data_IF_735219464611
#
_entry.id   IF_735219464611
#
_cell.length_a   1.000
_cell.length_b   1.000
_cell.length_c   1.000
_cell.angle_alpha   90.00
_cell.angle_beta   90.00
_cell.angle_gamma   90.00
#
_symmetry.space_group_name_H-M   'P 1'
#
loop_
_entity.id
_entity.type
_entity.pdbx_description
1 polymer ?
#
# COMPACT_ATOMS: atom_id res chain seq x y z
N UNK A 1 19.04 -13.75 -40.69
CA UNK A 1 17.50 -13.75 -40.22
C UNK A 1 17.65 -13.22 -38.76
N UNK A 2 17.44 -11.68 -38.70
CA UNK A 2 18.20 -10.28 -37.73
C UNK A 2 16.98 -10.66 -36.84
N UNK A 3 17.23 -11.02 -35.24
CA UNK A 3 16.04 -10.92 -34.21
C UNK A 3 15.85 -9.28 -34.37
N UNK A 4 14.50 -9.17 -34.67
CA UNK A 4 14.20 -7.79 -33.90
C UNK A 4 14.09 -7.51 -32.72
N UNK A 5 14.75 -6.37 -32.55
CA UNK A 5 15.41 -5.83 -30.96
C UNK A 5 13.55 -5.23 -29.96
N UNK A 6 12.77 -6.03 -29.76
CA UNK A 6 11.78 -5.44 -28.33
C UNK A 6 12.00 -4.52 -27.83
N UNK A 7 11.94 -3.31 -28.06
CA UNK A 7 12.19 -1.87 -27.05
C UNK A 7 10.81 -2.00 -25.79
N UNK A 8 11.04 -2.38 -24.89
CA UNK A 8 10.18 -3.01 -23.93
C UNK A 8 10.16 -1.24 -23.21
N UNK A 9 9.13 -0.33 -23.37
CA UNK A 9 8.48 0.74 -22.89
C UNK A 9 8.70 0.40 -21.34
N UNK A 10 9.10 1.13 -20.83
CA UNK A 10 9.39 0.98 -19.17
C UNK A 10 8.35 2.63 -19.04
N UNK A 11 7.20 1.83 -18.22
CA UNK A 11 5.95 2.68 -17.78
C UNK A 11 6.51 3.00 -16.24
N UNK A 12 6.49 4.08 -16.35
CA UNK A 12 7.20 4.57 -14.74
C UNK A 12 5.63 5.18 -14.57
N UNK A 13 4.41 5.06 -13.74
CA UNK A 13 3.87 6.01 -13.63
C UNK A 13 3.64 6.91 -13.19
N UNK A 14 4.16 8.16 -13.71
CA UNK A 14 4.31 9.38 -12.92
C UNK A 14 2.76 9.78 -13.09
N UNK A 15 1.81 9.80 -12.05
CA UNK A 15 0.59 10.87 -11.59
C UNK A 15 1.05 11.92 -11.58
N UNK A 16 0.43 12.54 -12.67
CA UNK A 16 0.71 14.03 -13.35
C UNK A 16 -1.52 14.29 -12.82
N UNK A 17 -1.58 14.67 -11.75
CA UNK A 17 -3.11 15.56 -11.46
C UNK A 17 -2.58 16.52 -12.03
N UNK A 18 -3.26 17.10 -13.22
CA UNK A 18 -3.27 18.27 -13.98
C UNK A 18 -4.80 18.56 -13.70
N UNK A 19 -5.06 19.32 -12.54
CA UNK A 19 -5.88 20.26 -11.99
C UNK A 19 -6.54 21.07 -13.41
N UNK A 20 -7.84 20.95 -13.62
CA UNK A 20 -8.61 22.07 -14.12
C UNK A 20 -9.78 22.40 -13.12
N UNK A 21 -10.15 23.90 -12.98
CA UNK A 21 -10.67 24.66 -11.78
C UNK A 21 -11.77 24.99 -13.11
N UNK A 22 -12.78 24.58 -12.01
CA UNK A 22 -13.73 25.70 -12.35
C UNK A 22 -14.91 26.09 -11.43
N UNK A 23 -15.16 27.29 -11.23
CA UNK A 23 -15.32 28.17 -10.77
C UNK A 23 -17.03 28.52 -10.87
N UNK A 24 -17.54 27.77 -9.51
CA UNK A 24 -19.31 28.25 -9.48
C UNK A 24 -19.80 28.69 -8.29
N UNK A 25 -19.63 30.07 -8.15
CA UNK A 25 -20.59 31.06 -7.34
C UNK A 25 -22.33 30.43 -7.15
N UNK A 26 -22.65 31.51 -5.67
CA UNK A 26 -23.80 30.93 -5.75
C UNK A 26 -24.06 31.57 -4.18
N UNK A 27 -24.36 32.81 -3.35
CA UNK A 27 -24.53 32.67 -1.98
C UNK A 27 -26.14 32.37 -1.98
N UNK A 28 -26.46 31.99 -0.57
CA UNK A 28 -27.34 31.80 0.12
C UNK A 28 -27.34 32.64 1.55
N UNK A 29 -28.09 33.54 2.57
CA UNK A 29 -28.07 33.83 3.91
C UNK A 29 -29.62 32.64 3.90
N UNK A 30 -29.42 32.43 5.71
CA UNK A 30 -30.39 33.21 6.21
C UNK A 30 -29.91 32.96 8.01
N UNK A 31 -29.86 33.78 9.15
CA UNK A 31 -30.42 33.74 10.13
C UNK A 31 -30.65 32.64 11.07
N UNK A 32 -30.03 33.58 12.42
CA UNK A 32 -29.68 32.98 14.03
C UNK A 32 -31.66 32.84 14.57
N UNK A 33 -31.96 32.67 15.32
CA UNK A 33 -32.16 33.27 16.23
C UNK A 33 -31.65 33.21 17.76
N UNK A 34 -31.32 33.73 18.85
CA UNK A 34 -30.90 33.66 19.99
C UNK A 34 -31.96 33.61 21.14
N UNK A 35 -31.35 33.00 22.21
CA UNK A 35 -31.97 32.58 23.60
C UNK A 35 -30.74 32.61 24.39
N UNK A 36 -31.25 33.76 25.05
CA UNK A 36 -30.64 34.09 26.82
C UNK A 36 -30.09 32.96 27.33
N UNK A 37 -30.02 32.79 28.84
CA UNK A 37 -30.00 32.94 30.08
C UNK A 37 -28.60 32.14 31.20
N UNK A 38 -28.10 32.94 31.82
CA UNK A 38 -27.23 33.21 32.95
C UNK A 38 -28.27 32.84 34.40
N UNK A 39 -27.51 32.02 34.46
CA UNK A 39 -27.66 33.02 36.15
C UNK A 39 -26.41 32.71 37.04
N UNK A 40 -25.48 33.37 37.49
CA UNK A 40 -25.14 33.89 38.76
C UNK A 40 -24.37 33.04 39.73
N UNK A 41 -23.48 33.92 40.19
CA UNK A 41 -22.34 33.22 41.28
C UNK A 41 -22.74 32.98 42.78
N UNK A 42 -22.27 32.66 43.78
CA UNK A 42 -21.63 33.31 44.60
C UNK A 42 -20.02 33.05 44.75
N UNK A 43 -19.68 33.98 45.32
CA UNK A 43 -18.43 34.29 45.88
C UNK A 43 -17.66 33.77 47.30
N UNK A 44 -17.16 32.89 47.74
CA UNK A 44 -16.66 32.71 48.93
C UNK A 44 -14.81 32.92 48.73
N UNK A 45 -14.25 34.02 49.35
CA UNK A 45 -12.47 33.56 49.38
C UNK A 45 -12.36 32.94 50.92
N UNK A 46 -11.22 31.97 50.33
CA UNK A 46 -10.78 31.57 51.38
C UNK A 46 -9.31 31.65 51.00
N UNK A 47 -8.03 32.48 51.44
CA UNK A 47 -6.37 32.33 51.25
C UNK A 47 -6.13 31.18 51.46
N UNK A 48 -4.80 30.49 50.52
CA UNK A 48 -4.28 29.27 50.87
C UNK A 48 -2.94 29.59 49.52
N UNK A 49 -1.81 29.91 50.04
CA UNK A 49 -0.96 30.42 49.06
C UNK A 49 0.05 29.12 49.05
N UNK A 50 0.10 28.15 48.25
CA UNK A 50 0.95 27.30 47.79
C UNK A 50 2.09 27.24 47.07
N UNK A 51 2.89 26.95 47.49
CA UNK A 51 4.82 27.14 47.24
C UNK A 51 4.75 27.21 45.17
N UNK A 52 5.86 27.66 45.40
CA UNK A 52 6.38 27.80 43.39
C UNK A 52 6.30 26.08 43.59
N UNK A 53 5.66 26.07 42.80
CA UNK A 53 6.00 24.60 41.10
C UNK A 53 7.48 25.05 40.73
N UNK A 54 8.25 23.77 40.53
CA UNK A 54 9.58 24.02 40.08
C UNK A 54 8.83 23.91 38.40
N UNK A 55 9.87 25.10 37.60
CA UNK A 55 9.83 25.69 36.38
C UNK A 55 9.72 24.20 35.81
N UNK A 56 8.46 23.82 35.14
CA UNK A 56 8.16 22.91 33.74
C UNK A 56 9.61 23.07 32.68
N UNK A 57 10.81 22.11 32.57
CA UNK A 57 11.54 22.67 31.48
C UNK A 57 11.00 22.00 30.27
N UNK A 58 10.97 23.24 29.77
CA UNK A 58 10.73 23.59 28.18
C UNK A 58 10.97 22.03 27.43
N UNK A 59 10.91 21.06 26.99
CA UNK A 59 10.44 20.15 26.34
C UNK A 59 11.06 20.96 25.05
N UNK A 60 12.14 20.79 24.59
CA UNK A 60 12.90 21.17 23.36
C UNK A 60 12.12 20.62 22.12
N UNK A 61 11.31 21.21 21.47
CA UNK A 61 10.70 20.38 20.14
C UNK A 61 11.89 19.89 19.35
N UNK A 62 11.93 18.67 18.85
CA UNK A 62 12.77 18.01 18.28
C UNK A 62 13.05 18.82 17.13
N UNK A 63 14.01 19.17 16.58
CA UNK A 63 15.03 19.82 15.25
C UNK A 63 14.47 18.97 13.99
N UNK A 64 14.12 18.02 14.10
CA UNK A 64 13.78 17.18 13.17
C UNK A 64 12.10 17.70 12.14
N UNK A 65 11.43 18.45 12.98
CA UNK A 65 10.75 19.07 12.06
C UNK A 65 10.50 19.89 10.98
N UNK A 66 11.54 20.73 11.40
CA UNK A 66 12.68 21.22 10.49
C UNK A 66 12.70 20.99 9.05
N UNK A 67 13.93 20.05 9.10
CA UNK A 67 14.23 19.72 8.18
C UNK A 67 13.02 18.61 7.05
N UNK A 68 12.05 18.02 7.73
CA UNK A 68 11.11 17.37 6.51
C UNK A 68 10.19 18.87 5.89
N UNK A 69 9.82 19.55 6.58
CA UNK A 69 9.17 21.03 6.26
C UNK A 69 10.04 21.60 4.54
N UNK A 70 11.19 21.22 4.65
CA UNK A 70 12.39 22.04 3.73
C UNK A 70 12.59 21.07 2.30
N UNK A 71 11.66 19.50 2.22
CA UNK A 71 12.00 18.51 1.55
C UNK A 71 10.64 19.24 0.42
N UNK A 72 10.32 17.84 -0.44
CA UNK A 72 9.18 17.40 -1.05
C UNK A 72 7.81 17.11 -0.25
N UNK A 73 6.35 17.51 -0.09
CA UNK A 73 5.72 17.67 0.59
C UNK A 73 4.34 17.10 -0.84
N UNK A 74 3.46 16.28 -0.09
CA UNK A 74 2.43 15.62 -1.33
C UNK A 74 0.95 16.06 -0.16
N UNK A 75 0.00 16.24 -1.02
CA UNK A 75 -1.45 15.64 -0.10
C UNK A 75 -1.63 14.51 0.32
N UNK A 76 -1.76 14.09 1.60
CA UNK A 76 -2.25 12.40 1.85
C UNK A 76 -3.53 12.23 1.90
N UNK A 77 -4.24 13.33 1.28
CA UNK A 77 -5.87 12.78 1.48
C UNK A 77 -6.29 11.96 0.42
N UNK A 78 -5.43 12.02 -1.05
CA UNK A 78 -5.77 11.41 -2.07
C UNK A 78 -5.43 9.62 -1.87
N UNK A 79 -4.12 9.83 -1.23
CA UNK A 79 -3.08 8.30 -1.24
C UNK A 79 -3.75 7.87 0.49
N UNK A 80 -4.48 8.72 0.98
CA UNK A 80 -5.30 7.97 2.32
C UNK A 80 -6.55 7.01 1.49
N UNK A 81 -7.30 7.96 1.13
CA UNK A 81 -8.69 7.05 0.32
C UNK A 81 -8.33 5.63 -0.55
N UNK A 82 -7.16 5.95 -1.15
CA UNK A 82 -6.80 4.83 -1.62
C UNK A 82 -6.49 3.50 -0.62
N UNK A 83 -5.80 3.95 -0.07
CA UNK A 83 -5.33 2.62 1.34
C UNK A 83 -6.76 2.07 2.04
N UNK A 84 -7.70 3.35 2.03
CA UNK A 84 -8.74 3.05 3.07
C UNK A 84 -9.40 2.41 2.14
N UNK A 85 -9.71 2.39 0.91
CA UNK A 85 -10.45 1.59 0.14
C UNK A 85 -9.68 0.27 0.17
N UNK A 86 -8.67 -0.01 -0.01
CA UNK A 86 -7.62 -0.80 0.07
C UNK A 86 -7.92 -1.86 0.85
N UNK A 87 -7.85 -1.26 1.96
CA UNK A 87 -8.43 -1.96 3.56
C UNK A 87 -9.38 -2.84 3.71
N UNK A 88 -10.71 -1.86 3.28
CA UNK A 88 -11.95 -2.13 3.21
C UNK A 88 -12.79 -3.11 2.24
N UNK A 89 -12.56 -2.24 1.15
CA UNK A 89 -12.96 -3.39 -0.31
C UNK A 89 -11.65 -4.89 -0.25
N UNK A 90 -10.69 -4.68 -0.03
CA UNK A 90 -9.38 -5.80 0.15
C UNK A 90 -9.71 -6.80 0.68
N UNK A 91 -10.74 -6.99 1.25
CA UNK A 91 -10.75 -8.03 2.56
C UNK A 91 -10.21 -8.66 3.51
N UNK A 92 -8.68 -7.54 3.52
CA UNK A 92 -7.57 -8.64 4.56
C UNK A 92 -6.78 -9.15 3.44
N UNK A 93 -7.10 -9.35 1.88
CA UNK A 93 -6.27 -10.20 1.45
C UNK A 93 -4.84 -9.57 0.62
N UNK A 94 -4.82 -8.51 0.74
CA UNK A 94 -4.31 -7.51 0.28
C UNK A 94 -3.20 -6.38 1.46
N UNK A 95 -1.55 -6.23 1.76
CA UNK A 95 -0.95 -5.61 1.98
C UNK A 95 -0.69 -4.95 0.71
N UNK A 96 -0.51 -3.58 1.13
CA UNK A 96 0.38 -2.41 0.92
C UNK A 96 1.52 -2.20 1.57
N UNK A 97 2.94 -2.68 0.47
CA UNK A 97 4.29 -1.85 1.40
C UNK A 97 4.28 -1.12 0.28
N UNK A 98 4.92 0.30 0.88
CA UNK A 98 5.69 0.77 0.31
C UNK A 98 7.44 1.19 -0.17
N UNK A 99 8.07 1.00 -1.05
CA UNK A 99 9.35 1.05 -1.24
C UNK A 99 10.26 2.70 -1.74
N UNK A 100 10.78 3.08 -0.83
CA UNK A 100 11.65 4.35 -1.04
C UNK A 100 12.76 3.50 -2.10
N UNK A 101 12.79 4.70 -3.01
CA UNK A 101 14.17 4.21 -3.94
C UNK A 101 14.65 5.54 -4.15
N UNK A 102 15.88 5.64 -4.90
CA UNK A 102 16.60 6.80 -5.82
C UNK A 102 15.49 6.92 -6.83
N UNK A 103 15.36 8.27 -7.42
CA UNK A 103 14.92 8.50 -8.69
C UNK A 103 15.54 8.09 -10.20
N UNK A 104 16.52 8.00 -10.12
CA UNK A 104 17.10 7.80 -11.47
C UNK A 104 17.66 6.19 -11.63
N UNK A 105 17.51 5.81 -10.52
CA UNK A 105 18.02 4.44 -10.54
C UNK A 105 17.22 3.59 -9.09
N UNK A 106 16.13 2.89 -9.52
CA UNK A 106 14.71 2.28 -8.78
C UNK A 106 15.88 1.02 -8.21
N UNK A 107 16.69 0.34 -8.74
CA UNK A 107 18.05 -0.61 -8.02
C UNK A 107 18.69 -0.09 -6.85
N UNK A 108 18.56 1.26 -6.54
CA UNK A 108 19.20 1.94 -5.59
C UNK A 108 18.28 2.09 -4.41
N UNK A 109 18.90 1.86 -3.27
CA UNK A 109 18.57 2.47 -1.83
C UNK A 109 18.00 4.18 -1.89
N UNK A 110 17.20 4.85 -1.07
CA UNK A 110 17.31 5.78 -1.07
C UNK A 110 18.69 6.41 -0.50
N UNK A 111 18.50 8.15 -0.22
CA UNK A 111 19.84 8.67 -0.05
C UNK A 111 19.73 8.65 1.54
N UNK A 112 21.35 8.18 1.98
CA UNK A 112 21.52 8.10 3.51
C UNK A 112 21.07 9.55 4.47
N UNK A 113 20.57 8.83 5.37
CA UNK A 113 19.42 10.13 6.23
C UNK A 113 17.97 10.56 5.71
N UNK A 114 17.79 10.05 4.28
CA UNK A 114 16.23 9.57 4.34
C UNK A 114 15.09 9.88 5.30
N UNK A 115 14.26 11.00 5.70
CA UNK A 115 13.19 11.09 6.78
C UNK A 115 11.99 11.02 5.69
N UNK A 116 10.54 10.26 6.43
CA UNK A 116 9.46 10.65 5.78
C UNK A 116 8.34 11.16 7.09
N UNK A 117 7.68 11.95 7.07
CA UNK A 117 6.30 12.17 8.13
C UNK A 117 5.02 12.50 7.46
N UNK A 118 4.11 12.08 8.45
CA UNK A 118 3.16 12.85 7.98
C UNK A 118 2.34 14.37 8.95
N UNK A 119 2.53 15.02 8.09
CA UNK A 119 2.10 16.55 9.20
C UNK A 119 0.94 16.81 9.06
N UNK A 120 0.64 17.87 9.79
CA UNK A 120 -0.59 18.53 9.96
C UNK A 120 -0.23 19.78 10.32
N UNK A 121 -0.63 20.96 10.41
CA UNK A 121 -0.91 22.40 11.54
C UNK A 121 -0.14 22.17 12.95
N UNK A 122 -1.45 20.74 13.32
CA UNK A 122 -0.78 20.34 14.88
C UNK A 122 -0.14 19.01 15.00
N UNK A 123 0.03 18.31 13.95
CA UNK A 123 0.42 17.10 14.30
C UNK A 123 1.32 16.53 13.11
N UNK A 124 2.83 15.99 13.72
CA UNK A 124 3.76 15.42 13.26
C UNK A 124 4.24 13.88 13.51
N UNK A 125 3.84 12.77 12.22
CA UNK A 125 3.62 12.14 12.55
C UNK A 125 5.16 10.77 11.68
N UNK A 126 6.42 10.27 12.45
CA UNK A 126 7.49 9.94 11.68
C UNK A 126 7.18 8.81 11.08
N UNK A 127 7.26 8.46 9.95
CA UNK A 127 7.32 7.16 9.31
C UNK A 127 8.63 6.14 9.40
N UNK A 128 8.72 5.68 9.86
CA UNK A 128 9.69 4.42 9.83
C UNK A 128 10.36 4.31 8.69
N UNK A 129 11.52 3.95 7.93
CA UNK A 129 11.83 3.24 7.27
C UNK A 129 13.15 1.90 7.47
N UNK A 130 12.79 1.07 6.83
CA UNK A 130 13.81 -0.27 7.09
C UNK A 130 15.03 0.41 5.93
N UNK A 131 15.89 -0.83 6.52
CA UNK A 131 17.49 -0.66 6.11
C UNK A 131 16.91 -0.93 4.17
N UNK A 132 15.88 -1.64 3.90
CA UNK A 132 15.54 -2.48 2.51
C UNK A 132 14.67 -0.87 1.76
N UNK A 133 14.63 0.26 2.87
CA UNK A 133 14.03 1.46 2.26
C UNK A 133 12.18 1.00 1.97
N UNK A 134 11.67 0.38 3.03
CA UNK A 134 10.71 0.24 3.06
C UNK A 134 9.59 0.90 4.40
N UNK A 135 8.65 1.08 3.88
CA UNK A 135 7.59 1.78 5.05
C UNK A 135 6.66 1.34 4.80
N UNK A 136 5.61 1.82 6.04
CA UNK A 136 4.24 1.29 5.80
C UNK A 136 3.66 3.06 6.18
N UNK A 137 2.33 3.14 5.61
CA UNK A 137 1.63 4.40 5.91
C UNK A 137 0.19 3.92 6.43
N UNK A 138 0.14 4.73 7.21
CA UNK A 138 -1.26 4.38 8.52
C UNK A 138 -2.18 5.26 7.36
N UNK A 139 -3.83 4.67 7.83
CA UNK A 139 -4.82 5.14 7.55
C UNK A 139 -5.43 5.91 8.39
N UNK A 140 -6.43 6.98 8.45
CA UNK A 140 -7.18 7.88 8.69
C UNK A 140 -8.13 8.10 8.55
N UNK A 141 -9.02 8.67 9.72
CA UNK A 141 -10.57 9.25 9.31
C UNK A 141 -9.78 10.28 8.24
N UNK A 142 -11.58 10.15 7.38
CA UNK A 142 -11.57 11.60 6.19
C UNK A 142 -10.63 13.23 6.63
N UNK A 143 -11.21 13.30 7.77
CA UNK A 143 -11.50 14.48 8.39
C UNK A 143 -9.83 14.74 8.66
N UNK A 144 -9.11 13.68 9.64
CA UNK A 144 -7.86 14.29 9.88
C UNK A 144 -6.78 13.94 8.54
N UNK A 145 -7.27 13.14 7.70
CA UNK A 145 -6.40 12.82 6.59
C UNK A 145 -6.53 14.31 5.07
N UNK A 146 -7.50 14.88 5.22
CA UNK A 146 -7.99 16.37 5.05
C UNK A 146 -6.60 17.17 4.90
N UNK A 147 -6.18 17.57 5.93
CA UNK A 147 -5.42 19.05 6.10
C UNK A 147 -3.86 17.88 6.53
N UNK A 148 -3.59 16.73 5.73
CA UNK A 148 -2.39 16.06 6.47
C UNK A 148 -0.90 16.17 4.76
N UNK A 149 -0.24 16.11 5.08
CA UNK A 149 0.54 16.04 3.87
C UNK A 149 1.52 14.90 4.11
N UNK A 150 2.12 14.42 3.10
CA UNK A 150 3.45 13.61 3.27
C UNK A 150 4.46 14.00 2.86
N UNK A 151 5.89 13.92 3.58
CA UNK A 151 6.81 15.23 3.53
C UNK A 151 7.88 14.39 3.50
N UNK A 152 9.08 14.69 2.99
CA UNK A 152 10.26 13.64 3.03
C UNK A 152 11.28 15.24 3.12
N UNK A 153 12.71 15.06 3.84
CA UNK A 153 13.38 15.93 4.05
C UNK A 153 14.29 15.84 2.63
N UNK A 154 14.10 15.29 1.65
CA UNK A 154 14.59 14.91 0.21
C UNK A 154 14.27 15.98 -0.61
N UNK A 155 14.84 16.90 -1.68
CA UNK A 155 14.58 17.25 -2.58
C UNK A 155 13.52 16.29 -3.39
N UNK A 156 12.54 17.60 -4.16
CA UNK A 156 11.61 16.90 -5.42
C UNK A 156 12.50 16.27 -6.02
N UNK A 157 12.18 15.13 -6.26
CA UNK A 157 12.72 14.91 -8.14
C UNK A 157 13.88 13.91 -7.71
N UNK A 158 15.00 13.91 -6.47
CA UNK A 158 15.69 12.54 -5.89
C UNK A 158 15.37 11.63 -5.56
N UNK A 159 13.59 11.58 -5.25
CA UNK A 159 13.27 10.16 -4.25
C UNK A 159 12.10 9.15 -5.44
N UNK A 160 12.37 8.36 -5.27
CA UNK A 160 11.50 7.53 -5.81
C UNK A 160 10.61 6.79 -4.96
N UNK A 161 9.31 6.15 -5.22
CA UNK A 161 8.40 6.20 -4.53
C UNK A 161 7.47 4.67 -5.34
N UNK A 162 8.10 3.48 -5.08
CA UNK A 162 7.28 2.14 -5.53
C UNK A 162 6.78 1.20 -4.77
N UNK A 163 5.25 1.54 -4.59
CA UNK A 163 4.41 0.48 -4.19
C UNK A 163 4.46 -0.96 -4.69
N UNK A 164 4.06 -1.35 -3.57
CA UNK A 164 3.92 -3.09 -3.91
C UNK A 164 2.69 -3.69 -3.16
N UNK A 165 1.99 -4.79 -3.83
CA UNK A 165 0.62 -5.05 -3.08
C UNK A 165 1.09 -6.43 -2.79
N UNK A 166 0.95 -6.91 -1.77
CA UNK A 166 1.90 -8.61 -1.34
C UNK A 166 -0.12 -8.86 -0.92
N UNK A 167 0.33 -10.29 -1.06
CA UNK A 167 -0.79 -11.29 -0.43
C UNK A 167 -0.53 -11.28 1.08
N UNK A 168 -1.75 -11.22 2.14
CA UNK A 168 -1.63 -11.27 3.26
C UNK A 168 -1.68 -12.64 3.83
N UNK A 169 -1.97 -13.70 2.81
CA UNK A 169 -2.27 -14.98 2.97
C UNK A 169 -1.18 -15.94 2.87
N UNK A 170 -0.23 -16.65 4.13
CA UNK A 170 0.86 -17.07 4.13
C UNK A 170 0.53 -18.60 3.32
N UNK A 171 2.01 -18.60 2.10
CA UNK A 171 2.04 -19.88 1.62
C UNK A 171 0.95 -21.26 1.93
N UNK A 172 0.87 -21.62 3.26
CA UNK A 172 0.44 -22.59 4.06
C UNK A 172 -1.08 -23.13 4.45
N UNK A 173 -1.78 -21.42 4.01
CA UNK A 173 -3.08 -21.07 4.28
C UNK A 173 -3.49 -21.22 2.96
N UNK A 174 -2.94 -21.10 1.57
CA UNK A 174 -3.53 -21.16 0.33
C UNK A 174 -4.23 -21.85 0.10
N UNK A 175 -5.37 -22.17 -0.27
CA UNK A 175 -6.44 -22.79 -0.80
C UNK A 175 -7.04 -22.39 -2.39
N UNK A 176 -7.57 -23.08 -3.02
CA UNK A 176 -8.39 -22.51 -4.00
C UNK A 176 -9.73 -21.80 -3.68
N UNK A 177 -10.20 -21.47 -3.04
CA UNK A 177 -11.14 -20.90 -2.60
C UNK A 177 -10.67 -19.60 -2.11
N UNK A 178 -9.20 -19.36 -1.60
CA UNK A 178 -8.56 -18.03 -1.37
C UNK A 178 -8.23 -17.59 -2.88
N UNK A 179 -7.64 -18.41 -3.52
CA UNK A 179 -7.09 -17.96 -4.83
C UNK A 179 -7.78 -17.09 -6.09
N UNK A 180 -8.97 -17.89 -5.96
CA UNK A 180 -10.26 -17.17 -6.32
C UNK A 180 -11.03 -16.06 -5.96
N UNK A 181 -10.83 -16.00 -4.46
CA UNK A 181 -11.39 -14.93 -3.54
C UNK A 181 -10.45 -13.84 -4.37
N UNK A 182 -9.24 -13.84 -4.29
CA UNK A 182 -7.65 -13.05 -4.68
C UNK A 182 -8.42 -12.58 -5.93
N UNK A 183 -8.54 -13.12 -6.80
CA UNK A 183 -8.43 -12.95 -8.19
C UNK A 183 -10.29 -12.03 -8.36
N UNK A 184 -11.07 -12.17 -7.87
CA UNK A 184 -12.51 -11.26 -7.65
C UNK A 184 -12.48 -10.48 -7.21
N UNK A 185 -11.91 -10.45 -5.52
CA UNK A 185 -11.74 -8.76 -5.01
C UNK A 185 -10.71 -7.87 -5.36
N UNK A 186 -9.48 -8.57 -6.30
CA UNK A 186 -8.82 -7.64 -7.19
C UNK A 186 -9.41 -7.00 -8.07
N UNK A 187 -10.80 -8.16 -9.09
CA UNK A 187 -11.00 -7.39 -9.84
C UNK A 187 -12.17 -6.54 -9.36
N UNK A 188 -12.89 -7.14 -8.69
CA UNK A 188 -13.60 -5.66 -7.62
C UNK A 188 -13.06 -4.28 -7.32
N UNK A 189 -11.81 -4.31 -7.07
CA UNK A 189 -10.75 -3.02 -6.31
C UNK A 189 -10.54 -2.56 -7.28
N UNK A 190 -9.79 -3.39 -8.90
CA UNK A 190 -9.67 -2.05 -9.92
C UNK A 190 -11.41 -1.62 -10.25
N UNK A 191 -11.88 -1.78 -10.22
CA UNK A 191 -13.34 -1.40 -10.67
C UNK A 191 -13.73 -0.21 -9.67
N UNK A 192 -13.39 -0.19 -8.69
CA UNK A 192 -13.44 0.66 -7.61
C UNK A 192 -12.71 1.40 -7.51
N UNK A 193 -11.69 1.33 -7.66
CA UNK A 193 -10.53 2.47 -7.26
C UNK A 193 -10.07 3.18 -8.93
N UNK A 194 -10.29 2.83 -10.27
CA UNK A 194 -9.40 3.07 -11.57
C UNK A 194 -11.38 3.46 -11.86
N UNK A 195 -11.28 5.20 -12.80
CA UNK A 195 -12.35 5.28 -13.72
C UNK A 195 -12.27 4.41 -14.67
N UNK A 196 -13.76 4.37 -15.50
CA UNK A 196 -13.47 3.13 -16.39
C UNK A 196 -12.66 3.25 -17.45
N UNK A 197 -12.53 5.11 -17.80
CA UNK A 197 -11.56 5.35 -18.96
C UNK A 197 -10.38 5.24 -19.03
N UNK A 198 -9.65 4.42 -17.89
CA UNK A 198 -8.22 4.47 -18.00
C UNK A 198 -8.15 3.15 -17.05
N UNK A 199 -9.12 1.74 -16.72
CA UNK A 199 -9.10 0.76 -16.54
C UNK A 199 -8.33 -0.03 -17.36
N UNK A 200 -8.49 0.02 -18.84
CA UNK A 200 -7.58 -0.25 -19.83
C UNK A 200 -6.52 -0.19 -20.23
N UNK A 201 -5.79 0.70 -18.73
CA UNK A 201 -4.24 0.95 -18.71
C UNK A 201 -3.48 0.31 -17.81
N UNK A 202 -4.26 0.16 -16.77
CA UNK A 202 -4.09 -1.11 -15.61
C UNK A 202 -4.49 -2.33 -15.55
N UNK A 203 -2.65 -2.78 -15.30
CA UNK A 203 -3.06 -4.28 -15.10
C UNK A 203 -3.63 -4.81 -14.24
N UNK A 204 -4.41 -6.18 -14.46
CA UNK A 204 -5.74 -6.94 -13.80
C UNK A 204 -4.92 -8.43 -12.85
N UNK A 205 -5.62 -8.45 -11.83
CA UNK A 205 -4.97 -9.37 -11.03
C UNK A 205 -5.99 -10.38 -11.86
N UNK A 206 -5.06 -11.66 -12.35
CA UNK A 206 -5.40 -13.40 -12.78
C UNK A 206 -4.62 -14.09 -12.06
N UNK A 207 -4.54 -14.16 -11.14
CA UNK A 207 -4.03 -15.16 -10.29
C UNK A 207 -3.20 -15.15 -9.27
N UNK A 208 -2.82 -16.34 -8.88
CA UNK A 208 -1.57 -16.11 -7.51
C UNK A 208 -0.46 -16.86 -8.36
N UNK A 209 0.99 -16.02 -7.72
CA UNK A 209 2.32 -16.93 -8.04
C UNK A 209 2.72 -17.42 -7.02
N UNK A 210 3.16 -18.27 -6.75
CA UNK A 210 4.44 -19.46 -5.87
C UNK A 210 5.29 -19.65 -6.32
N UNK A 211 6.38 -18.73 -5.71
CA UNK A 211 8.18 -18.78 -5.92
C UNK A 211 8.81 -19.21 -4.81
N UNK A 212 9.71 -20.44 -4.98
CA UNK A 212 10.40 -21.48 -3.90
C UNK A 212 11.33 -21.74 -4.45
N UNK A 213 12.20 -21.74 -3.69
CA UNK A 213 14.03 -22.22 -3.91
C UNK A 213 13.90 -23.70 -3.67
N UNK A 214 12.73 -24.60 -3.02
CA UNK A 214 12.63 -25.82 -3.46
C UNK A 214 10.88 -26.40 -4.36
N UNK A 215 11.12 -26.18 -5.83
CA UNK A 215 9.82 -26.54 -6.27
C UNK A 215 9.03 -27.69 -6.74
N UNK A 216 8.63 -28.30 -5.55
CA UNK A 216 7.92 -29.27 -5.22
C UNK A 216 6.81 -29.01 -4.65
N UNK A 217 5.92 -28.34 -5.03
CA UNK A 217 4.36 -28.17 -5.25
C UNK A 217 3.33 -29.10 -5.42
N UNK A 218 2.21 -29.17 -4.18
CA UNK A 218 1.59 -30.27 -4.62
C UNK A 218 0.23 -29.50 -3.74
N UNK A 219 -1.01 -29.88 -4.92
CA UNK A 219 -2.40 -29.50 -4.35
C UNK A 219 -2.67 -30.71 -3.33
N UNK A 220 -3.35 -30.25 -2.30
CA UNK A 220 -4.27 -31.55 -1.13
C UNK A 220 -5.20 -30.80 -0.88
N UNK A 221 -6.24 -32.24 -1.31
CA UNK A 221 -7.57 -32.09 -0.76
C UNK A 221 -7.81 -33.32 -0.39
N UNK A 222 -9.43 -33.39 0.30
CA UNK A 222 -9.96 -34.84 0.40
C UNK A 222 -11.41 -34.95 -0.17
N UNK A 223 -11.55 -35.92 -1.07
CA UNK A 223 -12.86 -36.10 -1.13
C UNK A 223 -13.85 -37.29 -0.70
N UNK A 224 -14.83 -37.14 0.21
CA UNK A 224 -14.82 -38.05 1.03
C UNK A 224 -14.35 -39.00 1.99
N UNK A 225 -13.77 -40.15 1.59
CA UNK A 225 -12.63 -41.17 2.43
C UNK A 225 -11.28 -40.74 1.65
N UNK A 226 -11.14 -40.21 0.46
CA UNK A 226 -10.07 -40.09 -0.44
C UNK A 226 -9.64 -38.99 -0.43
N UNK A 227 -8.01 -39.12 -0.11
CA UNK A 227 -7.21 -37.83 -0.35
C UNK A 227 -6.38 -38.05 -1.28
N UNK A 228 -6.35 -36.66 -2.19
CA UNK A 228 -5.55 -36.28 -3.54
C UNK A 228 -4.42 -35.82 -3.22
N UNK A 229 -3.35 -36.02 -3.97
CA UNK A 229 -2.33 -34.91 -4.02
C UNK A 229 -2.03 -35.11 -6.11
N UNK A 230 -2.03 -33.78 -6.02
CA UNK A 230 -1.68 -33.03 -7.24
C UNK A 230 0.09 -32.51 -7.54
N UNK A 231 0.74 -32.87 -7.85
CA UNK A 231 2.35 -32.06 -8.43
C UNK A 231 1.44 -31.13 -9.09
N UNK A 232 1.95 -29.88 -9.04
CA UNK A 232 2.12 -28.90 -9.44
C UNK A 232 3.57 -28.36 -10.81
N UNK A 233 3.91 -28.12 -11.68
CA UNK A 233 4.65 -28.30 -12.37
C UNK A 233 4.91 -26.75 -12.03
N UNK A 234 6.43 -26.44 -12.48
CA UNK A 234 7.40 -24.99 -12.59
C UNK A 234 6.82 -24.87 -13.81
N UNK A 235 6.13 -23.59 -13.86
CA UNK A 235 6.11 -22.42 -15.31
C UNK A 235 7.38 -22.22 -15.55
N UNK A 236 8.07 -22.56 -16.97
CA UNK A 236 9.16 -21.99 -17.03
C UNK A 236 9.40 -20.33 -17.63
N UNK A 237 8.04 -19.95 -17.64
CA UNK A 237 8.03 -18.70 -18.40
C UNK A 237 7.54 -17.81 -17.32
N UNK A 238 7.32 -18.40 -16.01
CA UNK A 238 6.80 -17.36 -15.04
C UNK A 238 8.45 -17.43 -14.18
N UNK A 239 8.69 -16.07 -13.81
CA UNK A 239 10.02 -15.42 -12.88
C UNK A 239 9.16 -14.77 -11.78
N UNK A 240 10.09 -15.13 -10.82
CA UNK A 240 9.40 -13.66 -9.57
C UNK A 240 9.47 -12.66 -9.89
N UNK A 241 8.17 -11.65 -9.61
CA UNK A 241 7.97 -10.44 -9.58
C UNK A 241 9.31 -9.34 -8.82
N UNK A 242 10.09 -9.99 -8.18
CA UNK A 242 10.76 -9.36 -6.90
C UNK A 242 12.64 -9.36 -7.99
N UNK A 243 12.66 -10.07 -8.40
CA UNK A 243 13.92 -10.76 -8.59
C UNK A 243 14.65 -9.54 -9.67
N UNK A 244 16.15 -9.18 -9.64
CA UNK A 244 16.57 -7.98 -10.67
C UNK A 244 16.60 -8.80 -11.88
N UNK A 245 16.83 -7.71 -12.85
CA UNK A 245 16.97 -8.16 -14.39
C UNK A 245 18.40 -8.82 -14.58
N UNK A 246 18.92 -10.11 -14.69
CA UNK A 246 20.14 -10.82 -14.67
C UNK A 246 20.40 -11.59 -13.50
N UNK A 247 19.73 -12.02 -12.65
CA UNK A 247 19.76 -12.84 -11.81
C UNK A 247 19.12 -13.65 -11.96
N UNK A 248 19.48 -14.91 -11.11
CA UNK A 248 18.58 -16.56 -10.92
C UNK A 248 17.50 -15.98 -10.24
N UNK A 249 16.46 -16.35 -10.91
CA UNK A 249 14.81 -16.20 -10.39
C UNK A 249 14.49 -17.40 -9.91
N UNK A 250 13.82 -17.64 -8.60
CA UNK A 250 13.81 -18.90 -7.95
C UNK A 250 12.47 -19.54 -9.03
N UNK A 251 12.24 -20.68 -9.08
CA UNK A 251 10.82 -21.58 -9.71
C UNK A 251 10.17 -21.17 -9.25
N UNK A 252 8.96 -20.93 -10.12
CA UNK A 252 7.44 -20.31 -9.75
C UNK A 252 6.32 -21.33 -10.58
N UNK A 253 5.45 -21.26 -9.76
CA UNK A 253 4.26 -22.34 -10.24
C UNK A 253 2.91 -20.77 -10.37
N UNK A 254 1.77 -21.16 -10.80
CA UNK A 254 0.53 -20.64 -10.94
C UNK A 254 -0.61 -20.92 -10.81
N UNK A 255 -1.77 -20.63 -9.85
CA UNK A 255 -2.83 -20.45 -9.79
C UNK A 255 -3.98 -19.54 -10.00
N UNK A 256 -4.47 -19.64 -11.37
CA UNK A 256 -5.77 -18.63 -11.50
C UNK A 256 -6.84 -18.53 -11.16
N UNK A 257 -7.05 -19.92 -10.72
CA UNK A 257 -8.24 -19.95 -9.83
C UNK A 257 -9.67 -19.97 -10.95
N UNK A 258 -8.98 -20.29 -12.23
CA UNK A 258 -10.18 -21.19 -13.12
C UNK A 258 -10.12 -22.11 -13.78
N UNK A 259 -9.33 -22.91 -12.52
CA UNK A 259 -8.93 -24.51 -12.95
C UNK A 259 -9.92 -25.16 -12.03
N UNK A 260 -10.31 -26.33 -12.21
CA UNK A 260 -11.73 -26.83 -11.66
C UNK A 260 -11.70 -27.75 -10.46
N UNK A 261 -10.38 -27.34 -9.61
CA UNK A 261 -10.21 -28.58 -8.68
C UNK A 261 -10.70 -27.27 -7.42
N UNK A 262 -11.12 -28.43 -6.32
CA UNK A 262 -12.09 -28.03 -5.42
C UNK A 262 -11.28 -27.03 -4.80
N UNK A 263 -12.53 -25.91 -4.14
CA UNK A 263 -12.14 -24.92 -3.39
C UNK A 263 -10.89 -25.48 -2.30
N UNK A 264 -11.42 -26.25 -1.19
CA UNK A 264 -10.39 -26.92 -0.40
C UNK A 264 -9.11 -27.19 -0.80
N UNK A 265 -9.05 -27.19 -1.84
CA UNK A 265 -7.53 -28.14 -2.30
C UNK A 265 -6.60 -26.92 -2.30
N UNK A 266 -5.63 -27.08 -0.87
CA UNK A 266 -4.58 -26.12 -0.31
C UNK A 266 -3.45 -26.78 -1.08
N UNK A 267 -2.33 -25.52 -0.91
CA UNK A 267 -1.16 -25.47 -1.44
C UNK A 267 -0.24 -26.10 -0.21
N UNK A 268 0.73 -27.29 -0.33
CA UNK A 268 1.75 -27.73 -0.02
C UNK A 268 2.76 -27.55 -0.27
N UNK A 269 3.76 -27.23 0.39
CA UNK A 269 5.26 -26.53 0.02
C UNK A 269 5.74 -27.46 1.18
N UNK A 270 6.86 -27.68 0.55
CA UNK A 270 8.19 -28.74 1.28
C UNK A 270 8.42 -28.16 2.71
N UNK A 271 8.74 -29.08 3.72
CA UNK A 271 9.06 -28.25 4.74
C UNK A 271 10.29 -28.09 4.62
N UNK A 272 10.38 -26.32 5.36
CA UNK A 272 11.91 -25.28 5.04
C UNK A 272 12.18 -24.86 3.90
N UNK A 273 11.45 -25.29 3.06
CA UNK A 273 11.37 -24.39 1.75
C UNK A 273 10.90 -23.14 1.97
N UNK A 274 11.65 -21.79 1.20
CA UNK A 274 11.35 -20.37 1.32
C UNK A 274 10.22 -20.17 0.46
N UNK A 275 9.17 -20.33 0.46
CA UNK A 275 8.23 -20.15 -0.68
C UNK A 275 7.60 -18.76 -0.55
N UNK A 276 7.32 -17.87 -1.11
CA UNK A 276 6.80 -16.76 -1.31
C UNK A 276 5.87 -16.76 -2.28
N UNK A 277 4.32 -15.76 -1.98
CA UNK A 277 3.76 -15.69 -3.08
C UNK A 277 3.42 -14.49 -3.39
N UNK A 278 3.08 -14.34 -4.49
CA UNK A 278 3.03 -13.02 -5.21
C UNK A 278 1.26 -13.13 -6.17
N UNK A 279 1.11 -11.55 -6.16
CA UNK A 279 -0.31 -11.28 -7.92
C UNK A 279 0.31 -11.29 -8.42
N UNK A 280 -0.58 -12.19 -9.38
CA UNK A 280 -0.40 -12.25 -11.23
C UNK A 280 -0.84 -11.58 -11.51
N UNK A 281 -0.19 -10.50 -12.35
CA UNK A 281 -1.05 -9.40 -13.12
C UNK A 281 -0.77 -9.86 -14.32
N UNK A 282 -2.27 -9.24 -15.00
CA UNK A 282 -2.12 -9.65 -16.69
C UNK A 282 -2.06 -8.03 -17.30
N UNK A 283 -1.29 -7.71 -18.19
CA UNK A 283 -1.04 -6.61 -19.31
C UNK A 283 -2.38 -6.85 -19.53
N UNK A 284 -3.46 -5.65 -19.97
CA UNK A 284 -4.49 -6.07 -20.87
C UNK A 284 -3.92 -5.20 -22.72
N UNK A 285 -2.50 -5.12 -22.20
CA UNK A 285 -1.81 -4.92 -24.03
C UNK A 285 -1.30 -6.24 -24.43
N UNK A 286 -1.11 -7.49 -23.71
CA UNK A 286 -0.57 -8.65 -24.03
C UNK A 286 -1.57 -9.99 -24.73
N UNK A 287 -2.63 -9.43 -24.90
CA UNK A 287 -3.77 -10.29 -25.29
C UNK A 287 -3.69 -10.29 -27.08
#
# INVERSE_FOLDING_TARGET
VKPQQFQRARLAAALLVTGVFAAGCGPAAMAAPAGATAPTAPASADDARPAAAPASAAVALPTVQSDVKRGASFPYKRLNELLSKLRTEGEGLFVSRFVLTDAKDASKPPPVGTKLALMSDDDYIPIPIDDKGRFDLPTFSERQAKDMDFGTNVPKGELGVRLSIDLATPPEMLDMATVRRIVTVGQRLRTELLPWYVRWMFPQIDGVIACSDAPQWQLDWSEGAQRWRLPLPADAQQREPETPKGKPSRACTVLTGQEQWPDAALLQTPPGANTKLYVKLRNPRAS
#
